data_IF_774045707522
#
_entry.id   IF_774045707522
#
_cell.length_a   1.000
_cell.length_b   1.000
_cell.length_c   1.000
_cell.angle_alpha   90.00
_cell.angle_beta   90.00
_cell.angle_gamma   90.00
#
_symmetry.space_group_name_H-M   'P 1'
#
loop_
_entity.id
_entity.type
_entity.pdbx_description
1 polymer ?
#
# COMPACT_ATOMS: atom_id res chain seq x y z
N UNK A 1 -20.42 -17.92 10.44
CA UNK A 1 -19.70 -18.06 8.96
C UNK A 1 -19.20 -16.33 9.14
N UNK A 2 -20.06 -15.08 9.64
CA UNK A 2 -19.92 -14.18 9.23
C UNK A 2 -18.57 -13.35 10.34
N UNK A 3 -18.39 -13.95 11.21
CA UNK A 3 -17.36 -13.36 12.21
C UNK A 3 -15.84 -13.86 11.30
N UNK A 4 -15.91 -15.00 10.71
CA UNK A 4 -14.29 -15.21 9.96
C UNK A 4 -14.30 -14.66 8.96
N UNK A 5 -15.30 -14.19 7.90
CA UNK A 5 -15.33 -13.31 6.94
C UNK A 5 -14.78 -11.82 7.41
N UNK A 6 -15.50 -11.63 8.52
CA UNK A 6 -15.13 -10.19 9.11
C UNK A 6 -13.11 -9.81 9.40
N UNK A 7 -12.83 -10.94 9.86
CA UNK A 7 -11.87 -11.22 10.30
C UNK A 7 -10.68 -11.17 9.18
N UNK A 8 -10.97 -11.80 7.96
CA UNK A 8 -9.81 -11.99 6.84
C UNK A 8 -10.48 -11.29 5.58
N UNK A 9 -11.55 -10.72 5.61
CA UNK A 9 -11.65 -9.49 4.38
C UNK A 9 -10.92 -8.95 4.54
N UNK A 10 -10.86 -7.57 5.69
CA UNK A 10 -10.13 -6.37 5.88
C UNK A 10 -8.61 -6.92 5.41
N UNK A 11 -7.75 -7.70 5.99
CA UNK A 11 -6.41 -8.27 5.28
C UNK A 11 -6.08 -8.52 3.89
N UNK A 12 -7.12 -9.29 3.44
CA UNK A 12 -7.18 -9.53 2.05
C UNK A 12 -7.89 -8.56 1.18
N UNK A 13 -8.43 -7.47 1.72
CA UNK A 13 -8.62 -5.82 0.61
C UNK A 13 -7.64 -5.50 1.08
N UNK A 14 -6.28 -5.47 2.12
CA UNK A 14 -5.34 -4.38 1.69
C UNK A 14 -4.52 -4.76 1.14
N UNK A 15 -4.12 -6.35 0.75
CA UNK A 15 -3.43 -7.11 -0.07
C UNK A 15 -3.70 -6.91 -1.30
N UNK A 16 -4.96 -7.16 -1.96
CA UNK A 16 -5.34 -7.01 -2.97
C UNK A 16 -4.96 -5.45 -3.59
N UNK A 17 -5.82 -4.18 -3.07
CA UNK A 17 -5.44 -2.81 -3.07
C UNK A 17 -3.50 -2.62 -3.41
N UNK A 18 -2.78 -3.30 -2.51
CA UNK A 18 -1.06 -3.22 -2.55
C UNK A 18 -0.91 -3.63 -4.03
N UNK A 19 -1.69 -5.12 -4.20
CA UNK A 19 -1.30 -4.87 -5.84
C UNK A 19 -1.42 -3.95 -6.83
N UNK A 20 -2.55 -3.34 -6.85
CA UNK A 20 -3.09 -2.76 -7.57
C UNK A 20 -2.29 -1.28 -7.27
N UNK A 21 -1.46 -0.62 -6.71
CA UNK A 21 -0.59 0.22 -6.25
C UNK A 21 0.20 0.00 -7.02
N UNK A 22 0.70 -0.71 -7.08
CA UNK A 22 2.21 -1.29 -7.71
C UNK A 22 2.33 -0.62 -9.53
N UNK A 23 1.33 -0.62 -9.97
CA UNK A 23 1.27 -0.58 -11.51
C UNK A 23 1.31 1.11 -11.94
N UNK A 24 1.22 2.13 -11.20
CA UNK A 24 1.59 3.49 -11.67
C UNK A 24 3.47 3.35 -11.26
N UNK A 25 3.44 2.58 -10.39
CA UNK A 25 5.08 2.67 -10.16
C UNK A 25 6.04 1.90 -11.07
N UNK A 26 5.42 0.95 -11.35
CA UNK A 26 6.18 0.10 -11.93
C UNK A 26 6.28 0.83 -13.64
N UNK A 27 5.44 1.48 -13.99
CA UNK A 27 5.46 2.29 -15.29
C UNK A 27 6.86 3.20 -15.14
N UNK A 28 7.30 3.74 -13.98
CA UNK A 28 8.60 4.54 -14.06
C UNK A 28 9.64 3.69 -14.25
N UNK A 29 10.07 2.23 -14.37
CA UNK A 29 11.10 1.42 -14.58
C UNK A 29 10.77 1.34 -15.76
N UNK A 30 9.82 0.89 -16.49
CA UNK A 30 9.47 1.07 -17.83
C UNK A 30 9.59 2.20 -18.44
N UNK A 31 9.37 3.54 -18.18
CA UNK A 31 9.45 4.89 -18.93
C UNK A 31 10.88 4.78 -18.99
N UNK A 32 11.55 4.61 -18.07
CA UNK A 32 13.02 4.33 -17.92
C UNK A 32 13.47 3.47 -19.27
N UNK A 33 13.15 2.42 -19.03
CA UNK A 33 13.93 1.35 -20.14
C UNK A 33 13.16 1.42 -21.50
N UNK A 34 12.35 1.88 -21.82
CA UNK A 34 11.97 2.20 -23.34
C UNK A 34 12.69 3.38 -23.55
N UNK A 35 13.00 4.67 -23.02
CA UNK A 35 13.60 5.69 -23.15
C UNK A 35 12.79 6.94 -23.43
N UNK A 36 11.31 6.62 -22.54
CA UNK A 36 10.55 7.67 -22.64
C UNK A 36 10.53 8.68 -21.96
N UNK A 37 11.38 8.55 -20.76
CA UNK A 37 11.62 9.24 -19.62
C UNK A 37 12.64 10.58 -20.39
N UNK A 38 13.61 10.28 -21.08
CA UNK A 38 14.10 11.50 -21.41
C UNK A 38 13.48 12.33 -22.35
N UNK A 39 12.44 11.57 -23.17
CA UNK A 39 11.62 12.82 -23.75
C UNK A 39 10.78 13.41 -22.68
N UNK A 40 10.09 12.90 -21.46
CA UNK A 40 9.22 13.52 -20.96
C UNK A 40 10.06 14.87 -20.18
N UNK A 41 10.79 14.50 -20.06
CA UNK A 41 12.21 15.70 -19.44
C UNK A 41 12.49 16.89 -19.74
N UNK A 42 12.15 16.85 -21.16
CA UNK A 42 12.83 17.55 -22.67
C UNK A 42 11.41 18.72 -22.49
N UNK A 43 10.31 18.26 -21.54
CA UNK A 43 9.51 19.36 -21.93
C UNK A 43 9.85 20.32 -20.48
N UNK A 44 9.30 21.01 -19.89
CA UNK A 44 9.53 22.10 -18.65
C UNK A 44 8.93 20.99 -17.62
N UNK A 45 9.28 20.00 -17.49
CA UNK A 45 8.99 18.84 -16.19
C UNK A 45 10.00 18.57 -15.61
N UNK A 46 10.21 18.73 -14.16
CA UNK A 46 11.15 18.05 -13.19
C UNK A 46 10.57 16.84 -12.91
N UNK A 47 11.93 16.27 -13.33
CA UNK A 47 11.84 14.40 -12.11
C UNK A 47 11.06 13.92 -11.33
N UNK A 48 11.09 15.42 -10.15
CA UNK A 48 10.86 15.62 -8.95
C UNK A 48 8.91 15.33 -9.57
N UNK A 49 8.17 16.51 -10.15
CA UNK A 49 6.97 16.32 -10.65
C UNK A 49 6.74 14.65 -10.89
N UNK A 50 7.00 14.57 -11.97
CA UNK A 50 6.84 13.03 -12.51
C UNK A 50 6.70 12.04 -11.87
N UNK A 51 7.80 12.04 -10.81
CA UNK A 51 7.49 10.80 -9.70
C UNK A 51 6.03 10.84 -8.75
N UNK A 52 6.57 12.22 -8.45
CA UNK A 52 4.87 12.59 -7.15
C UNK A 52 3.66 12.75 -8.32
N UNK A 53 3.59 12.81 -9.73
CA UNK A 53 2.60 12.61 -10.78
C UNK A 53 1.95 10.91 -10.59
N UNK A 54 3.22 9.73 -10.35
CA UNK A 54 2.76 8.36 -10.36
C UNK A 54 2.50 8.40 -9.16
N UNK A 55 2.95 8.80 -8.16
CA UNK A 55 2.99 8.47 -7.00
C UNK A 55 1.44 8.99 -6.36
N UNK A 56 0.62 10.09 -6.52
CA UNK A 56 -0.34 11.00 -6.96
C UNK A 56 -1.39 9.78 -7.35
N UNK A 57 -1.54 9.18 -8.73
CA UNK A 57 -1.98 8.00 -9.30
C UNK A 57 -2.32 7.00 -8.71
N UNK A 58 -0.67 6.48 -7.84
CA UNK A 58 -0.85 5.71 -7.19
C UNK A 58 -2.40 5.49 -5.81
N UNK A 59 -1.89 6.36 -5.14
CA UNK A 59 -2.79 7.19 -3.68
C UNK A 59 -4.48 7.25 -4.97
N UNK A 60 -4.78 7.62 -6.07
CA UNK A 60 -6.10 7.83 -6.10
C UNK A 60 -6.57 6.52 -6.40
N UNK A 61 -5.59 5.50 -7.23
CA UNK A 61 -5.88 4.34 -7.22
C UNK A 61 -6.19 3.39 -6.42
N UNK A 62 -5.59 3.94 -5.07
CA UNK A 62 -5.72 2.77 -4.20
C UNK A 62 -6.63 3.14 -3.31
N UNK A 63 -7.32 4.27 -3.17
CA UNK A 63 -8.33 4.59 -2.46
C UNK A 63 -10.01 4.82 -3.21
N UNK A 64 -9.71 4.65 -4.60
CA UNK A 64 -10.92 4.15 -5.39
C UNK A 64 -11.50 2.51 -5.41
N UNK A 65 -9.69 1.90 -5.35
CA UNK A 65 -9.95 -0.03 -5.16
C UNK A 65 -10.80 0.01 -3.72
N UNK A 66 -9.79 0.56 -2.81
CA UNK A 66 -10.61 0.56 -1.21
C UNK A 66 -12.20 0.64 -0.79
N UNK A 67 -12.30 2.04 -1.61
CA UNK A 67 -13.52 2.63 -1.34
C UNK A 67 -14.50 1.55 -2.64
N UNK A 68 -14.04 0.67 -3.18
CA UNK A 68 -15.27 0.40 -4.50
C UNK A 68 -15.07 -1.08 -3.76
N UNK A 69 -13.95 -1.53 -3.27
CA UNK A 69 -13.89 -2.94 -2.02
C UNK A 69 -14.77 -3.25 -0.75
N UNK A 70 -15.07 -1.91 -0.23
CA UNK A 70 -15.90 -1.63 0.85
C UNK A 70 -16.95 -1.99 0.11
N UNK A 71 -17.51 -1.41 -0.80
CA UNK A 71 -18.83 -1.10 -1.16
C UNK A 71 -19.50 -2.31 -1.64
N UNK A 72 -18.66 -2.72 -2.61
CA UNK A 72 -18.70 -4.20 -2.92
C UNK A 72 -19.04 -5.51 -2.12
N UNK A 73 -18.39 -5.42 -1.05
CA UNK A 73 -18.43 -6.33 0.21
C UNK A 73 -19.78 -6.03 0.84
N UNK A 74 -19.99 -4.37 0.93
CA UNK A 74 -20.84 -4.76 2.27
C UNK A 74 -22.28 -4.97 1.34
N UNK A 75 -22.54 -4.87 0.34
CA UNK A 75 -23.63 -4.81 -0.76
C UNK A 75 -23.71 -6.70 -1.28
N UNK A 76 -22.78 -7.44 -1.39
CA UNK A 76 -23.08 -8.76 -1.54
C UNK A 76 -22.42 -9.64 -0.42
N UNK A 77 -22.23 -8.95 0.87
CA UNK A 77 -21.87 -9.78 1.77
C UNK A 77 -22.74 -9.35 2.92
N UNK A 78 -23.38 -8.06 3.23
CA UNK A 78 -24.11 -7.24 4.02
C UNK A 78 -23.42 -7.10 5.35
N UNK A 79 -22.33 -6.92 4.89
CA UNK A 79 -21.08 -6.62 6.26
C UNK A 79 -21.87 -4.98 6.60
N UNK A 80 -21.68 -4.91 8.02
CA UNK A 80 -22.30 -3.30 8.37
C UNK A 80 -20.50 -2.96 8.90
N UNK A 81 -19.95 -2.55 7.89
CA UNK A 81 -18.24 -2.11 8.29
C UNK A 81 -18.21 -1.06 9.58
N UNK A 82 -19.13 0.02 9.14
CA UNK A 82 -19.13 0.72 10.14
C UNK A 82 -19.82 2.42 10.07
N UNK A 83 -19.64 3.85 10.78
CA UNK A 83 -19.48 4.98 9.97
C UNK A 83 -19.03 4.98 8.98
N UNK A 84 -19.50 5.56 7.89
CA UNK A 84 -19.24 6.21 6.69
C UNK A 84 -18.02 7.28 6.63
N UNK A 85 -18.03 8.30 8.34
CA UNK A 85 -16.91 9.32 8.64
C UNK A 85 -15.03 8.58 8.69
N UNK A 86 -15.46 7.66 9.74
CA UNK A 86 -14.28 6.20 10.30
C UNK A 86 -14.51 5.90 8.32
N UNK A 87 -14.91 5.31 8.19
CA UNK A 87 -14.53 3.89 6.83
C UNK A 87 -13.38 5.17 5.54
N UNK A 88 -13.66 6.47 5.64
CA UNK A 88 -13.21 7.70 4.55
C UNK A 88 -11.64 7.62 5.21
N UNK A 89 -11.89 7.93 6.40
CA UNK A 89 -10.29 7.75 6.95
C UNK A 89 -9.48 6.83 7.04
N UNK A 90 -9.91 5.81 7.30
CA UNK A 90 -9.68 4.13 7.11
C UNK A 90 -9.00 4.24 5.61
N UNK A 91 -9.69 4.74 4.38
CA UNK A 91 -9.23 4.66 3.20
C UNK A 91 -7.93 5.56 2.90
N UNK A 92 -8.23 6.42 3.26
CA UNK A 92 -7.36 7.85 2.96
C UNK A 92 -6.04 6.95 4.07
N UNK A 93 -5.78 6.83 5.23
CA UNK A 93 -4.96 6.31 6.01
C UNK A 93 -4.07 5.04 5.04
N UNK A 94 -4.81 3.87 4.45
CA UNK A 94 -4.44 2.94 3.62
C UNK A 94 -3.45 3.21 2.38
N UNK A 95 -4.04 4.42 2.12
CA UNK A 95 -3.87 4.50 0.24
C UNK A 95 -2.58 5.29 0.91
N UNK A 96 -2.15 5.81 2.03
CA UNK A 96 -1.19 6.73 2.03
C UNK A 96 0.01 5.83 1.93
N UNK A 97 -0.36 4.75 3.36
CA UNK A 97 0.91 3.74 3.74
C UNK A 97 0.59 2.93 2.42
N UNK A 98 0.13 2.51 1.77
CA UNK A 98 0.13 1.62 0.35
C UNK A 98 1.14 2.20 -0.83
N UNK A 99 0.82 3.29 -0.74
CA UNK A 99 1.71 4.62 -2.19
C UNK A 99 2.62 4.91 -1.52
N UNK A 100 3.41 4.94 0.23
CA UNK A 100 4.32 4.92 0.70
C UNK A 100 5.69 3.57 0.17
N UNK A 101 4.69 2.40 0.96
CA UNK A 101 5.18 0.92 0.75
C UNK A 101 5.48 0.48 -0.38
N UNK A 102 4.57 0.82 -1.63
CA UNK A 102 4.65 0.10 -2.88
C UNK A 102 5.83 1.42 -3.42
N UNK A 103 5.89 2.41 -3.47
CA UNK A 103 6.89 3.36 -4.06
C UNK A 103 8.72 2.98 -3.55
N UNK A 104 8.61 2.62 -2.13
CA UNK A 104 9.87 2.17 -1.55
C UNK A 104 10.28 1.17 -2.21
N UNK A 105 9.29 0.06 -2.24
CA UNK A 105 9.97 -1.28 -2.85
C UNK A 105 10.20 -0.88 -4.27
N UNK A 106 9.46 0.00 -5.27
CA UNK A 106 9.55 -0.05 -6.60
C UNK A 106 11.02 0.96 -6.74
N UNK A 107 11.08 1.45 -5.77
CA UNK A 107 12.18 2.56 -5.81
C UNK A 107 13.68 1.50 -5.64
N UNK A 108 13.39 0.27 -4.89
CA UNK A 108 15.03 -0.15 -4.11
C UNK A 108 15.13 -1.35 -5.68
N UNK A 109 14.24 -1.56 -6.81
CA UNK A 109 14.54 -2.02 -8.11
C UNK A 109 14.91 -1.06 -8.70
N UNK A 110 16.45 -1.78 -9.61
CA UNK A 110 17.04 -1.31 -10.64
C UNK A 110 16.31 -1.43 -12.30
N UNK A 111 15.57 -2.60 -12.62
CA UNK A 111 15.08 -3.36 -13.45
C UNK A 111 13.47 -3.11 -13.60
N UNK A 112 12.70 -3.24 -14.39
CA UNK A 112 11.54 -3.33 -14.10
C UNK A 112 10.86 -5.19 -14.24
N UNK A 113 12.24 -5.94 -14.84
CA UNK A 113 11.39 -7.67 -14.41
C UNK A 113 12.27 -7.53 -12.62
N UNK A 114 13.02 -7.07 -12.02
CA UNK A 114 13.56 -7.32 -10.57
C UNK A 114 12.30 -6.76 -9.91
N UNK A 115 11.61 -5.39 -10.31
CA UNK A 115 9.98 -4.64 -9.34
C UNK A 115 9.07 -5.87 -9.61
N UNK A 116 8.82 -7.00 -10.66
CA UNK A 116 7.88 -7.70 -10.98
C UNK A 116 8.39 -8.65 -9.94
N UNK A 117 9.74 -9.22 -9.80
CA UNK A 117 9.58 -10.28 -9.18
C UNK A 117 9.96 -9.51 -7.42
N UNK A 118 10.29 -8.97 -7.13
CA UNK A 118 10.59 -8.24 -5.79
C UNK A 118 9.16 -7.98 -4.88
N UNK A 119 8.60 -6.89 -5.66
CA UNK A 119 7.19 -6.58 -5.08
C UNK A 119 6.34 -7.45 -4.65
N UNK A 120 5.87 -8.60 -5.57
CA UNK A 120 5.29 -9.36 -5.09
C UNK A 120 5.38 -10.22 -3.70
N UNK A 121 6.41 -10.52 -4.09
CA UNK A 121 7.37 -11.47 -3.18
C UNK A 121 7.33 -10.55 -1.78
N UNK A 122 7.94 -9.75 -1.20
CA UNK A 122 7.75 -8.72 -0.25
C UNK A 122 6.23 -8.66 0.06
N UNK A 123 5.54 -8.14 -0.48
CA UNK A 123 3.91 -8.29 -0.23
C UNK A 123 3.82 -9.21 0.18
N UNK A 124 3.41 -10.47 -0.41
CA UNK A 124 3.21 -11.73 -0.19
C UNK A 124 3.59 -12.23 0.99
N UNK A 125 5.00 -12.02 1.65
CA UNK A 125 4.85 -12.54 3.08
C UNK A 125 4.98 -11.17 3.85
N UNK A 126 4.17 -10.37 3.39
CA UNK A 126 4.00 -9.12 4.55
C UNK A 126 2.51 -9.31 5.04
N UNK A 127 1.29 -9.79 3.91
CA UNK A 127 0.09 -10.55 4.02
C UNK A 127 0.18 -11.99 5.00
N UNK A 128 1.11 -12.53 4.33
CA UNK A 128 1.16 -13.76 5.23
C UNK A 128 1.77 -13.42 6.73
N UNK A 129 2.20 -12.77 6.88
CA UNK A 129 2.74 -12.27 8.17
C UNK A 129 1.69 -11.94 9.32
N UNK A 130 0.95 -10.82 8.51
CA UNK A 130 -0.04 -10.04 9.13
C UNK A 130 -1.61 -9.96 9.48
N UNK A 131 -1.67 -11.31 8.85
CA UNK A 131 -2.65 -12.30 9.12
C UNK A 131 -3.72 -11.90 7.64
N UNK A 132 -3.59 -11.68 6.78
CA UNK A 132 -4.48 -11.42 5.41
C UNK A 132 -4.70 -12.34 4.83
N UNK A 133 -3.98 -13.86 4.75
CA UNK A 133 -4.23 -14.96 4.43
C UNK A 133 -4.35 -16.35 5.38
N UNK A 134 -3.84 -16.12 6.44
CA UNK A 134 -4.70 -16.54 7.83
C UNK A 134 -4.60 -16.02 9.00
N UNK A 135 -5.96 -16.46 9.58
CA UNK A 135 -6.27 -15.94 10.91
C UNK A 135 -5.15 -15.71 11.74
N UNK A 136 -4.94 -14.63 12.07
CA UNK A 136 -3.16 -14.04 13.04
C UNK A 136 -3.36 -15.34 14.28
N UNK A 137 -3.92 -15.32 14.93
CA UNK A 137 -3.83 -16.15 16.08
C UNK A 137 -3.56 -17.71 15.91
N UNK A 138 -3.51 -18.35 14.78
CA UNK A 138 -3.26 -19.42 13.92
C UNK A 138 -1.80 -19.77 13.77
N UNK A 139 -0.90 -18.37 13.51
CA UNK A 139 0.08 -18.71 13.54
C UNK A 139 1.23 -18.80 14.65
N UNK A 140 2.24 -19.39 14.15
CA UNK A 140 3.06 -19.62 15.14
C UNK A 140 3.82 -18.42 16.36
N UNK A 141 4.01 -18.31 17.70
CA UNK A 141 4.44 -17.65 18.38
C UNK A 141 5.50 -16.32 17.78
N UNK A 142 6.31 -17.36 17.06
CA UNK A 142 7.43 -16.28 16.29
C UNK A 142 6.82 -15.59 15.50
N UNK A 143 6.27 -16.47 14.73
CA UNK A 143 5.71 -15.48 13.57
C UNK A 143 4.40 -14.53 13.61
N UNK A 144 3.97 -14.45 14.50
CA UNK A 144 3.10 -13.70 15.76
C UNK A 144 3.63 -12.04 15.80
N UNK A 145 5.43 -12.55 16.58
CA UNK A 145 6.05 -11.32 16.90
C UNK A 145 6.80 -10.38 15.39
N UNK A 146 6.78 -11.66 14.74
CA UNK A 146 7.57 -10.61 13.07
C UNK A 146 5.87 -9.84 12.70
N UNK A 147 4.87 -10.59 12.81
CA UNK A 147 3.52 -10.12 11.95
C UNK A 147 3.20 -8.84 12.71
N UNK A 148 3.51 -8.86 13.90
CA UNK A 148 2.78 -7.61 14.56
C UNK A 148 3.41 -6.07 14.01
N UNK A 149 4.60 -6.08 13.45
CA UNK A 149 4.96 -5.17 12.92
C UNK A 149 4.86 -4.74 11.05
N UNK A 150 4.20 -5.59 11.21
CA UNK A 150 3.67 -5.51 9.68
C UNK A 150 2.39 -4.40 9.16
N UNK A 151 2.63 -3.76 7.84
CA UNK A 151 1.52 -2.95 7.58
C UNK A 151 -0.06 -3.34 7.60
N UNK A 152 0.35 -4.53 7.18
CA UNK A 152 -1.38 -5.64 6.72
C UNK A 152 -1.32 -5.84 8.12
N UNK A 153 -0.94 -6.17 9.46
CA UNK A 153 -1.48 -6.50 10.33
C UNK A 153 -2.10 -4.82 10.94
N UNK A 154 -1.56 -4.12 10.79
CA UNK A 154 -2.06 -2.74 11.64
C UNK A 154 -3.34 -2.23 10.78
N UNK A 155 -3.15 -2.47 9.06
CA UNK A 155 -4.17 -2.12 8.13
C UNK A 155 -5.49 -3.21 8.90
N UNK A 156 -5.45 -4.26 9.62
CA UNK A 156 -6.70 -4.97 9.77
C UNK A 156 -6.83 -4.45 11.18
N UNK A 157 -6.25 -4.22 12.02
CA UNK A 157 -6.67 -3.85 13.23
C UNK A 157 -7.34 -2.34 13.27
N UNK A 158 -6.71 -1.53 12.24
CA UNK A 158 -7.66 0.03 12.39
C UNK A 158 -8.88 -0.45 11.74
N UNK A 159 -8.95 -1.42 10.65
CA UNK A 159 -10.39 -1.50 9.85
C UNK A 159 -11.14 -2.51 11.26
N UNK A 160 -10.89 -3.56 11.76
CA UNK A 160 -11.54 -4.05 12.53
C UNK A 160 -11.78 -3.32 14.07
N UNK A 161 -11.29 -2.08 14.41
CA UNK A 161 -11.47 -1.17 15.25
C UNK A 161 -12.54 -0.42 14.62
N UNK A 162 -12.74 -0.09 13.22
CA UNK A 162 -14.19 0.77 12.89
C UNK A 162 -15.77 -0.56 12.92
N UNK A 163 -14.99 -1.27 12.46
CA UNK A 163 -16.06 -2.31 12.34
C UNK A 163 -17.05 -2.51 13.82
N UNK A 164 -15.92 -2.60 14.79
CA UNK A 164 -16.61 -2.94 16.40
C UNK A 164 -16.68 -1.37 17.02
N UNK A 165 -16.80 -0.32 16.22
CA UNK A 165 -17.40 1.02 16.98
C UNK A 165 -16.83 1.63 18.07
N UNK A 166 -14.93 0.78 18.07
CA UNK A 166 -14.86 1.12 19.01
C UNK A 166 -13.60 2.49 18.93
N UNK A 167 -13.02 3.39 20.18
CA UNK A 167 -12.85 4.91 20.09
C UNK A 167 -11.59 4.68 18.87
N UNK A 168 -11.27 5.21 18.42
CA UNK A 168 -9.97 6.17 17.39
C UNK A 168 -8.88 5.93 18.18
N UNK A 169 -9.07 6.52 19.46
CA UNK A 169 -8.18 6.33 20.85
C UNK A 169 -7.36 5.31 21.10
N UNK A 170 -8.04 4.01 20.84
CA UNK A 170 -6.97 2.67 20.76
C UNK A 170 -6.60 2.24 19.58
N UNK A 171 -6.37 2.62 18.52
CA UNK A 171 -5.63 2.40 16.94
C UNK A 171 -4.64 3.39 17.11
N UNK A 172 -4.28 4.74 17.60
CA UNK A 172 -3.90 5.63 17.32
C UNK A 172 -2.02 5.09 17.14
N UNK A 173 -1.93 4.09 17.48
CA UNK A 173 -0.61 3.39 17.29
C UNK A 173 -0.18 2.62 15.97
N UNK A 174 -1.33 1.80 15.53
CA UNK A 174 -1.08 1.24 14.17
C UNK A 174 -1.49 2.74 13.07
N UNK A 175 -2.68 3.57 13.46
CA UNK A 175 -3.01 4.41 12.53
C UNK A 175 -1.15 5.08 12.24
N UNK A 176 -0.77 5.64 13.58
CA UNK A 176 0.61 6.51 13.46
C UNK A 176 1.55 5.65 12.57
N UNK A 177 1.60 4.45 12.95
CA UNK A 177 2.41 3.23 12.04
C UNK A 177 1.90 3.38 10.94
N UNK A 178 1.09 3.29 10.40
CA UNK A 178 0.19 3.58 8.92
C UNK A 178 0.80 4.86 8.33
N UNK A 179 0.58 5.73 8.50
CA UNK A 179 1.09 6.85 8.31
C UNK A 179 2.53 7.31 8.27
N UNK A 180 3.24 7.06 8.99
CA UNK A 180 4.78 7.16 9.37
C UNK A 180 5.11 6.25 7.90
N UNK A 181 4.74 5.11 7.95
CA UNK A 181 5.19 4.41 6.76
C UNK A 181 5.06 4.84 5.48
N UNK A 182 3.36 5.47 5.35
CA UNK A 182 3.17 5.94 3.67
C UNK A 182 3.94 7.38 3.89
N UNK A 183 4.06 8.33 4.62
CA UNK A 183 5.15 9.73 4.39
C UNK A 183 6.48 8.78 4.15
N UNK A 184 7.20 8.64 5.29
CA UNK A 184 8.82 8.30 5.17
C UNK A 184 9.08 7.39 3.85
N UNK A 185 8.57 6.18 3.71
CA UNK A 185 8.47 5.59 2.55
C UNK A 185 8.42 6.55 1.21
N UNK A 186 7.53 7.38 1.24
CA UNK A 186 7.22 7.92 -0.32
C UNK A 186 8.84 9.29 0.03
N UNK A 187 9.09 9.79 0.52
CA UNK A 187 10.37 10.42 1.25
C UNK A 187 11.64 10.19 0.48
N UNK A 188 11.41 8.50 1.17
CA UNK A 188 12.73 7.85 0.75
C UNK A 188 12.46 7.61 -0.69
N UNK A 189 11.24 6.49 -1.44
CA UNK A 189 11.28 6.67 -2.63
C UNK A 189 11.77 7.61 -3.33
N UNK A 190 10.88 8.80 -3.00
CA UNK A 190 11.68 10.03 -3.95
C UNK A 190 13.04 10.20 -4.33
N UNK A 191 13.66 10.40 -2.48
CA UNK A 191 15.41 10.52 -2.87
C UNK A 191 15.83 9.16 -3.66
N UNK A 192 15.75 7.85 -3.74
CA UNK A 192 15.91 6.49 -4.30
C UNK A 192 15.39 6.80 -6.31
N UNK A 193 14.50 7.06 -5.98
CA UNK A 193 13.97 7.46 -7.39
C UNK A 193 15.05 8.47 -8.26
N UNK A 194 15.38 9.53 -7.40
CA UNK A 194 15.83 11.04 -7.89
C UNK A 194 17.21 10.35 -8.20
N UNK A 195 18.11 9.75 -7.54
CA UNK A 195 19.43 9.56 -8.15
C UNK A 195 19.63 8.34 -8.53
N UNK A 196 18.30 7.02 -8.66
CA UNK A 196 18.57 5.97 -9.47
C UNK A 196 18.52 6.75 -11.26
N UNK A 197 17.21 7.67 -11.11
CA UNK A 197 16.76 8.37 -12.47
C UNK A 197 17.92 9.16 -13.39
N UNK A 198 18.63 10.02 -11.63
CA UNK A 198 19.77 11.07 -12.12
C UNK A 198 20.77 10.58 -13.01
N UNK A 199 21.31 9.40 -12.21
CA UNK A 199 22.74 8.82 -12.88
C UNK A 199 22.80 8.05 -14.18
N UNK A 200 21.54 8.27 -14.43
CA UNK A 200 20.99 7.55 -15.94
C UNK A 200 21.17 8.93 -17.02
N UNK A 201 21.26 9.83 -16.65
CA UNK A 201 21.18 11.06 -17.95
C UNK A 201 22.69 11.35 -17.54
N UNK A 202 24.00 11.29 -16.94
CA UNK A 202 25.04 11.54 -17.17
C UNK A 202 26.08 10.02 -18.03
N UNK A 203 25.58 9.15 -19.29
CA UNK A 203 25.86 8.58 -19.76
C UNK A 203 24.58 8.69 -21.14
#
# INVERSE_FOLDING_TARGET
MSEYLLLLLPGAMYFWILFIGQTPLQEILQDKEQRILPRILACPVTLGQYVCAKMLRCFVLCSLAAALLIIVSALLFGIKWGPAPKLALVVVIWSVSMTGLTSLIQSLARTREQANVISPLVLMLFAMLGGSMFPYDNLPKFLQLLGQYTPNRWAVLTMLGVVHSKPMTEFIAPIAALLALGILGSLLAMVFFRRQLGAGQMK
#
